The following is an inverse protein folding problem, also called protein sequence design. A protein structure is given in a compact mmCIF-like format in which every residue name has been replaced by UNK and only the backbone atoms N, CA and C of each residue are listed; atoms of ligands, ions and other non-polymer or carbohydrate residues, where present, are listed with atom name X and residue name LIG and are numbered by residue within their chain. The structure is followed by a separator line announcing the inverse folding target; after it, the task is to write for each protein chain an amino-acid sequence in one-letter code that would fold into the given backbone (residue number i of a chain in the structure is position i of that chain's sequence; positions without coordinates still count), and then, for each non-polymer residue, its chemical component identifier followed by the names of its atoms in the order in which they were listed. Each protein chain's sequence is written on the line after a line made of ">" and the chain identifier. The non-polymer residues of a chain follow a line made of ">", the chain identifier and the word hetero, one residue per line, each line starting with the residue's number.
data_IF_004869056932
#
_entry.id   IF_004869056932
#
_cell.length_a   1.000
_cell.length_b   1.000
_cell.length_c   1.000
_cell.angle_alpha   90.00
_cell.angle_beta   90.00
_cell.angle_gamma   90.00
#
_symmetry.space_group_name_H-M   'P 1'
#
loop_
_entity.id
_entity.type
_entity.pdbx_description
1 polymer ?
#
# COMPACT_ATOMS: atom_id res chain seq x y z
N UNK A 1 7.36 -12.48 38.72
CA UNK A 1 6.17 -11.60 37.99
C UNK A 1 6.26 -10.85 37.09
N UNK A 2 5.86 -11.54 35.68
CA UNK A 2 6.49 -10.87 34.78
C UNK A 2 5.60 -9.43 34.38
N UNK A 3 6.11 -8.63 33.89
CA UNK A 3 5.05 -7.09 33.55
C UNK A 3 4.58 -7.56 32.75
N UNK A 4 3.40 -6.95 32.31
CA UNK A 4 2.56 -6.62 31.15
C UNK A 4 3.11 -6.04 30.21
N UNK A 5 3.40 -6.86 28.84
CA UNK A 5 3.84 -5.79 27.97
C UNK A 5 2.88 -4.89 27.43
N UNK A 6 3.74 -3.31 27.23
CA UNK A 6 2.86 -2.50 26.49
C UNK A 6 1.96 -3.02 25.43
N UNK A 7 0.62 -2.92 25.11
CA UNK A 7 -0.03 -2.91 23.34
C UNK A 7 0.35 -2.34 22.84
N UNK A 8 1.54 -2.33 21.64
CA UNK A 8 2.15 -2.08 20.31
C UNK A 8 3.13 -2.06 19.95
N UNK A 9 3.93 -2.80 20.57
CA UNK A 9 5.32 -3.37 19.94
C UNK A 9 5.54 -4.38 19.41
N UNK A 10 5.61 -4.44 17.99
CA UNK A 10 6.10 -5.33 17.05
C UNK A 10 7.23 -6.48 18.13
N UNK A 11 6.08 -7.89 17.87
CA UNK A 11 7.61 -9.12 18.56
C UNK A 11 8.82 -8.93 17.23
N UNK A 12 10.18 -9.69 18.01
CA UNK A 12 10.87 -9.45 16.97
C UNK A 12 10.94 -10.54 15.85
N UNK A 13 10.08 -11.74 15.81
CA UNK A 13 9.36 -12.46 14.86
C UNK A 13 8.72 -11.49 13.58
N UNK A 14 7.62 -10.47 14.00
CA UNK A 14 7.54 -9.70 13.33
C UNK A 14 7.54 -8.90 12.53
N UNK A 15 8.77 -8.29 12.97
CA UNK A 15 9.79 -6.83 12.80
C UNK A 15 10.76 -8.14 11.41
N UNK A 16 11.20 -9.29 12.04
CA UNK A 16 11.87 -10.06 11.01
C UNK A 16 10.86 -10.33 9.63
N UNK A 17 10.04 -11.10 9.73
CA UNK A 17 8.62 -11.00 8.78
C UNK A 17 8.70 -9.80 8.12
N UNK A 18 8.34 -8.39 8.51
CA UNK A 18 8.25 -6.84 8.18
C UNK A 18 9.32 -7.04 7.54
N UNK A 19 10.96 -7.41 7.65
CA UNK A 19 11.94 -7.32 6.50
C UNK A 19 12.02 -7.77 5.52
N UNK A 20 12.00 -9.08 6.06
CA UNK A 20 12.02 -10.04 4.65
C UNK A 20 10.86 -9.88 3.50
N UNK A 21 9.57 -9.57 3.85
CA UNK A 21 8.45 -8.73 2.65
C UNK A 21 9.53 -7.66 2.12
N UNK A 22 10.25 -6.42 2.82
CA UNK A 22 10.74 -6.07 2.65
C UNK A 22 11.85 -6.18 1.11
N UNK A 23 12.75 -6.06 1.90
CA UNK A 23 13.88 -7.22 1.14
C UNK A 23 13.53 -7.75 0.22
N UNK A 24 11.86 -9.31 0.12
CA UNK A 24 11.82 -9.24 -1.29
C UNK A 24 11.44 -8.55 -2.25
N UNK A 25 10.51 -7.41 -1.58
CA UNK A 25 10.04 -6.44 -2.55
C UNK A 25 10.76 -5.49 -3.53
N UNK A 26 11.81 -4.87 -2.53
CA UNK A 26 13.31 -4.14 -2.83
C UNK A 26 14.04 -5.04 -3.68
N UNK A 27 14.27 -5.67 -3.20
CA UNK A 27 14.78 -7.08 -4.95
C UNK A 27 13.81 -6.92 -6.00
N UNK A 28 12.70 -7.31 -5.78
CA UNK A 28 12.03 -7.24 -7.08
C UNK A 28 11.87 -5.98 -7.96
N UNK A 29 11.97 -4.84 -7.03
CA UNK A 29 12.50 -3.40 -8.11
C UNK A 29 13.75 -2.79 -8.54
N UNK A 30 14.65 -2.91 -7.46
CA UNK A 30 15.92 -2.19 -7.74
C UNK A 30 16.70 -3.21 -8.32
N UNK A 31 16.77 -4.72 -8.68
CA UNK A 31 17.96 -5.22 -8.92
C UNK A 31 19.37 -5.89 -8.16
N UNK A 32 20.31 -5.96 -8.55
CA UNK A 32 21.50 -6.71 -7.50
C UNK A 32 22.41 -5.58 -6.72
N UNK A 33 22.26 -4.47 -7.33
CA UNK A 33 23.47 -3.27 -7.20
C UNK A 33 22.98 -2.09 -6.23
N UNK A 34 21.71 -2.18 -6.44
CA UNK A 34 21.39 -0.58 -5.55
C UNK A 34 21.38 -0.36 -4.32
N UNK A 35 21.75 0.89 -3.91
CA UNK A 35 22.50 0.68 -2.22
C UNK A 35 21.76 0.74 -1.22
N UNK A 36 20.19 0.93 -1.66
CA UNK A 36 19.01 0.89 -0.47
C UNK A 36 18.29 -0.69 -0.42
N UNK A 37 19.52 -1.89 -1.45
CA UNK A 37 19.34 -2.99 -1.07
C UNK A 37 20.03 -3.47 -0.14
N UNK A 38 21.15 -3.40 0.37
CA UNK A 38 22.56 -3.26 1.16
C UNK A 38 21.62 -2.94 2.97
N UNK A 39 21.22 -1.92 3.05
CA UNK A 39 20.64 -1.60 3.92
C UNK A 39 19.41 -1.98 4.50
N UNK A 40 18.60 -2.69 3.51
CA UNK A 40 17.52 -4.10 3.91
C UNK A 40 17.89 -5.22 4.56
N UNK A 41 19.02 -5.57 3.60
CA UNK A 41 19.78 -6.83 4.13
C UNK A 41 20.15 -6.92 5.67
N UNK A 42 20.95 -5.94 5.63
CA UNK A 42 21.54 -5.39 6.63
C UNK A 42 20.52 -5.63 8.23
N UNK A 43 19.28 -4.95 8.28
CA UNK A 43 18.12 -4.79 8.80
C UNK A 43 17.57 -6.46 9.01
N UNK A 44 17.62 -7.51 7.31
CA UNK A 44 17.25 -8.68 8.09
C UNK A 44 18.05 -9.52 8.68
N UNK A 45 19.45 -8.84 8.81
CA UNK A 45 20.46 -9.91 9.34
C UNK A 45 20.14 -9.71 11.21
N UNK A 46 20.10 -8.19 11.72
CA UNK A 46 19.74 -7.94 12.41
C UNK A 46 18.51 -8.29 13.12
N UNK A 47 17.04 -8.32 12.62
CA UNK A 47 16.09 -9.08 12.68
C UNK A 47 15.93 -10.53 12.44
N UNK A 48 16.83 -11.46 12.31
CA UNK A 48 17.07 -12.47 12.23
C UNK A 48 17.84 -12.58 13.63
N UNK A 49 18.99 -11.82 14.14
CA UNK A 49 19.70 -12.30 15.15
C UNK A 49 18.88 -11.89 16.34
N UNK A 50 18.11 -10.50 16.48
CA UNK A 50 17.15 -10.29 17.56
C UNK A 50 15.82 -11.38 17.76
N UNK A 51 15.21 -11.82 16.56
CA UNK A 51 14.34 -13.08 17.16
C UNK A 51 15.03 -14.21 17.69
N UNK A 52 16.14 -14.89 16.66
CA UNK A 52 16.64 -15.75 17.92
C UNK A 52 17.33 -15.36 19.00
N UNK A 53 17.60 -14.54 19.41
CA UNK A 53 17.73 -14.10 20.85
C UNK A 53 16.30 -14.28 22.07
N UNK A 54 15.10 -13.70 20.89
CA UNK A 54 14.17 -13.44 22.09
C UNK A 54 13.63 -15.30 22.01
N UNK A 55 13.92 -16.44 21.31
CA UNK A 55 13.28 -17.53 21.12
C UNK A 55 14.28 -18.35 21.78
N UNK A 56 15.43 -17.54 22.77
CA UNK A 56 16.92 -18.39 22.69
C UNK A 56 17.05 -19.52 21.95
N UNK A 57 17.18 -19.57 20.42
CA UNK A 57 16.93 -20.68 19.49
C UNK A 57 18.67 -19.65 18.38
N UNK A 58 19.14 -20.66 17.75
CA UNK A 58 20.62 -20.68 16.70
C UNK A 58 19.77 -20.75 15.55
N UNK A 59 18.38 -20.91 15.80
CA UNK A 59 17.57 -20.93 14.24
C UNK A 59 16.27 -20.59 14.89
N UNK A 60 15.37 -20.42 13.43
CA UNK A 60 14.10 -19.68 13.96
C UNK A 60 13.40 -20.72 12.65
N UNK A 61 12.28 -21.38 12.30
CA UNK A 61 11.88 -22.48 11.87
C UNK A 61 10.30 -21.69 11.27
N UNK A 62 9.97 -21.22 10.14
CA UNK A 62 8.55 -20.79 9.60
C UNK A 62 8.16 -21.96 9.02
N UNK A 63 6.63 -22.11 9.07
CA UNK A 63 5.84 -23.20 8.34
C UNK A 63 4.58 -22.66 8.28
N UNK A 64 4.49 -22.68 6.37
CA UNK A 64 3.10 -22.45 6.14
C UNK A 64 2.01 -23.27 6.35
N UNK A 65 1.49 -23.72 6.81
CA UNK A 65 0.19 -24.38 6.96
C UNK A 65 -1.25 -23.58 6.53
N UNK A 66 -1.91 -23.82 5.02
CA UNK A 66 -2.98 -23.33 4.70
C UNK A 66 -2.90 -21.64 4.96
N UNK A 67 -3.30 -20.99 5.55
CA UNK A 67 -3.24 -19.53 5.11
C UNK A 67 -2.87 -18.92 6.52
N UNK A 68 -2.25 -20.01 7.54
CA UNK A 68 -1.37 -19.54 9.08
C UNK A 68 0.34 -19.52 8.29
N UNK A 69 0.79 -19.43 9.68
CA UNK A 69 2.03 -19.29 9.38
C UNK A 69 2.66 -19.46 10.77
N UNK A 70 3.28 -20.35 11.34
CA UNK A 70 3.79 -21.12 12.63
C UNK A 70 4.83 -21.46 12.82
N UNK A 71 5.41 -20.09 13.82
CA UNK A 71 7.14 -19.76 13.80
C UNK A 71 7.43 -20.67 15.07
N UNK A 72 8.10 -22.39 15.33
CA UNK A 72 8.68 -22.90 16.36
C UNK A 72 7.31 -23.21 17.13
N UNK A 73 6.57 -24.19 16.35
CA UNK A 73 5.25 -24.69 16.92
C UNK A 73 4.38 -23.81 17.46
N UNK A 74 4.39 -22.58 17.20
CA UNK A 74 3.09 -21.55 17.90
C UNK A 74 2.53 -20.78 16.50
N UNK A 75 1.55 -20.86 16.91
CA UNK A 75 0.80 -20.18 15.03
C UNK A 75 1.28 -18.69 15.66
N UNK A 76 1.07 -17.92 14.68
CA UNK A 76 1.53 -16.23 14.67
C UNK A 76 0.11 -15.87 14.53
N UNK A 77 -0.51 -15.14 15.34
CA UNK A 77 -1.64 -14.29 15.06
C UNK A 77 -1.72 -13.87 13.98
N UNK A 78 -2.48 -14.45 13.03
CA UNK A 78 -2.53 -13.95 11.52
C UNK A 78 -3.41 -12.52 11.50
N UNK A 79 -2.63 -11.29 12.33
CA UNK A 79 -3.63 -10.60 11.80
C UNK A 79 -2.72 -8.88 11.09
N UNK A 80 -1.75 -9.32 10.46
CA UNK A 80 -0.54 -8.34 9.81
C UNK A 80 -0.87 -8.71 8.61
N UNK A 81 -1.13 -7.51 7.74
CA UNK A 81 -0.96 -7.40 6.04
C UNK A 81 0.42 -8.55 6.00
N UNK A 82 1.30 -8.44 6.46
CA UNK A 82 2.69 -8.65 6.31
C UNK A 82 2.83 -10.17 6.59
N UNK A 83 2.40 -11.07 7.51
CA UNK A 83 2.43 -12.41 7.56
C UNK A 83 1.60 -13.04 6.31
N UNK A 84 0.27 -12.36 5.46
CA UNK A 84 -0.27 -12.53 4.30
C UNK A 84 0.70 -12.75 3.27
N UNK A 85 0.92 -11.47 2.95
CA UNK A 85 2.51 -11.16 1.86
C UNK A 85 3.46 -12.10 2.21
N UNK A 86 3.80 -12.20 3.45
CA UNK A 86 4.87 -13.76 3.54
C UNK A 86 4.80 -15.03 2.86
N UNK A 87 3.34 -15.43 3.68
CA UNK A 87 3.24 -16.75 3.44
C UNK A 87 2.61 -16.90 2.12
N UNK A 88 2.02 -16.01 0.97
CA UNK A 88 1.92 -15.76 -0.58
C UNK A 88 3.22 -15.81 -1.02
N UNK A 89 4.53 -15.03 -0.59
CA UNK A 89 5.93 -14.87 -0.83
C UNK A 89 6.07 -16.38 -1.23
N UNK A 90 5.90 -17.14 -0.23
CA UNK A 90 6.63 -18.76 0.14
C UNK A 90 5.93 -19.54 -0.51
N UNK A 91 4.45 -19.50 -0.22
CA UNK A 91 3.56 -20.33 -1.43
C UNK A 91 3.67 -20.44 -2.84
N UNK A 92 3.61 -19.01 -3.56
CA UNK A 92 4.09 -19.29 -4.61
C UNK A 92 5.08 -19.60 -5.23
N UNK A 93 6.24 -19.91 -4.43
CA UNK A 93 7.61 -20.23 -4.68
C UNK A 93 7.64 -22.16 -4.13
N UNK A 94 7.03 -22.57 -3.66
CA UNK A 94 6.40 -24.14 -3.07
C UNK A 94 7.12 -24.19 -1.75
N UNK A 95 7.33 -23.23 -1.74
CA UNK A 95 8.44 -23.18 0.30
C UNK A 95 6.82 -23.23 1.47
N UNK A 96 7.14 -24.45 1.70
CA UNK A 96 6.46 -24.46 2.96
C UNK A 96 7.24 -24.09 4.55
N UNK A 97 8.24 -24.68 4.22
CA UNK A 97 9.28 -24.43 5.39
C UNK A 97 10.65 -24.00 5.16
N UNK A 98 10.64 -22.60 6.02
CA UNK A 98 11.99 -22.17 5.92
C UNK A 98 12.52 -21.94 7.38
N UNK A 99 13.49 -21.98 7.53
CA UNK A 99 14.68 -22.01 8.42
C UNK A 99 15.56 -20.94 8.26
N UNK A 100 15.87 -20.09 9.37
CA UNK A 100 16.38 -19.10 9.32
C UNK A 100 17.69 -19.18 10.55
N UNK A 101 19.39 -19.60 10.16
CA UNK A 101 20.03 -18.98 11.44
C UNK A 101 20.82 -17.82 12.15
N UNK A 102 20.86 -18.02 13.12
CA UNK A 102 21.87 -16.32 13.58
C UNK A 102 22.78 -16.10 12.72
N UNK A 103 23.39 -17.53 11.87
CA UNK A 103 25.16 -16.99 11.40
C UNK A 103 24.37 -16.29 10.00
N UNK A 104 22.86 -15.82 9.41
CA UNK A 104 22.84 -15.88 8.35
C UNK A 104 23.68 -14.55 7.84
N UNK A 105 24.21 -14.51 6.62
CA UNK A 105 25.07 -13.66 6.10
C UNK A 105 24.79 -12.89 4.91
N UNK A 106 25.28 -11.51 4.45
CA UNK A 106 24.64 -10.69 3.18
C UNK A 106 24.57 -11.33 2.00
N UNK A 107 25.44 -12.31 1.27
CA UNK A 107 25.66 -13.17 0.26
C UNK A 107 24.22 -13.92 0.50
N UNK A 108 23.91 -15.17 1.84
CA UNK A 108 22.94 -16.17 1.71
C UNK A 108 21.77 -15.20 1.76
N UNK A 109 21.54 -13.86 2.48
CA UNK A 109 20.27 -13.00 2.06
C UNK A 109 19.92 -13.10 0.33
N UNK A 110 20.91 -12.51 0.13
CA UNK A 110 20.80 -11.69 -1.24
C UNK A 110 20.39 -13.23 -2.06
N UNK A 111 21.45 -14.26 -2.39
CA UNK A 111 20.49 -15.82 -2.73
C UNK A 111 19.51 -15.86 -2.33
N UNK A 112 18.68 -15.58 -1.29
CA UNK A 112 17.47 -15.83 -0.80
C UNK A 112 16.59 -15.34 -1.18
N UNK A 113 16.73 -13.64 -1.40
CA UNK A 113 15.99 -12.84 -1.81
C UNK A 113 15.54 -12.75 -3.31
N UNK A 114 16.34 -13.21 -3.78
CA UNK A 114 16.80 -12.98 -5.64
C UNK A 114 15.78 -13.92 -5.97
N UNK A 115 15.55 -15.06 -5.72
CA UNK A 115 14.75 -15.86 -7.08
C UNK A 115 12.93 -15.94 -5.95
N UNK A 116 12.77 -15.17 -4.59
CA UNK A 116 12.24 -15.12 -4.04
C UNK A 116 11.54 -13.46 -4.72
N UNK A 117 12.11 -12.59 -4.94
CA UNK A 117 11.48 -11.39 -5.84
C UNK A 117 11.03 -11.70 -7.46
N UNK A 118 12.08 -12.95 -8.34
CA UNK A 118 12.25 -12.52 -9.33
C UNK A 118 11.39 -14.10 -10.38
N UNK A 119 10.83 -14.86 -9.35
CA UNK A 119 10.17 -15.82 -9.96
C UNK A 119 10.99 -17.43 -10.03
N UNK A 120 12.06 -17.48 -9.12
CA UNK A 120 12.82 -18.57 -8.88
C UNK A 120 12.23 -19.75 -7.92
N UNK A 121 12.99 -20.25 -7.52
CA UNK A 121 12.77 -21.32 -6.21
C UNK A 121 13.96 -20.82 -5.60
N UNK A 122 13.75 -20.68 -3.98
CA UNK A 122 15.40 -20.44 -3.49
C UNK A 122 15.93 -21.86 -3.11
N UNK A 123 17.14 -21.72 -2.67
CA UNK A 123 17.26 -22.92 -2.42
C UNK A 123 18.52 -22.45 -1.27
N UNK A 124 18.64 -23.99 -0.23
CA UNK A 124 19.33 -23.83 0.91
C UNK A 124 20.35 -23.44 0.84
N UNK A 125 20.59 -22.91 1.95
CA UNK A 125 22.63 -22.15 2.17
C UNK A 125 22.45 -23.18 3.75
N UNK A 126 23.87 -22.73 3.89
CA UNK A 126 24.57 -23.07 5.41
C UNK A 126 23.46 -22.41 6.25
N UNK A 127 22.83 -21.38 6.18
CA UNK A 127 22.18 -20.53 7.16
C UNK A 127 20.68 -20.10 7.27
N UNK A 128 20.34 -21.08 5.63
CA UNK A 128 18.84 -21.00 5.14
C UNK A 128 18.61 -22.54 4.76
N UNK A 129 17.47 -23.06 5.46
CA UNK A 129 17.09 -23.80 4.93
C UNK A 129 15.65 -23.83 4.60
N UNK A 130 14.80 -23.82 3.02
CA UNK A 130 13.91 -23.99 2.34
C UNK A 130 13.25 -25.79 1.91
N UNK A 131 12.00 -25.35 2.17
CA UNK A 131 11.61 -27.58 1.64
C UNK A 131 9.95 -27.15 1.51
N UNK A 132 9.69 -28.34 1.65
CA UNK A 132 8.02 -28.88 1.61
C UNK A 132 8.07 -29.25 3.53
N UNK A 133 6.78 -29.23 3.55
CA UNK A 133 6.38 -30.34 4.64
C UNK A 133 6.04 -31.35 4.02
N UNK A 134 6.21 -32.44 4.32
CA UNK A 134 5.82 -34.04 4.12
C UNK A 134 5.18 -34.30 5.43
N UNK A 135 3.95 -34.77 5.42
CA UNK A 135 3.23 -35.29 6.20
C UNK A 135 3.34 -36.05 6.05
N UNK A 136 4.00 -37.60 6.39
CA UNK A 136 4.00 -38.72 6.78
C UNK A 136 2.24 -38.97 7.46
N UNK A 137 1.36 -39.15 6.61
CA UNK A 137 -0.29 -39.64 7.26
C UNK A 137 0.79 -40.64 7.76
N UNK A 138 0.70 -41.01 9.00
CA UNK A 138 0.21 -42.36 9.94
C UNK A 138 -0.96 -42.80 9.59
N UNK A 139 -1.01 -44.41 9.32
CA UNK A 139 -1.80 -45.25 9.08
C UNK A 139 -2.98 -44.76 10.64
N UNK A 140 -4.31 -44.51 10.36
CA UNK A 140 -5.61 -44.74 10.78
C UNK A 140 -6.10 -45.56 10.55
N UNK A 141 -5.65 -47.06 11.38
CA UNK A 141 -6.43 -48.31 11.28
C UNK A 141 -7.63 -47.94 12.03
N UNK A 142 -8.59 -47.83 11.82
CA UNK A 142 -10.50 -47.29 12.11
C UNK A 142 -11.04 -48.05 11.24
N UNK A 143 -12.42 -48.60 11.65
CA UNK A 143 -13.32 -49.80 10.75
C UNK A 143 -14.36 -48.82 9.55
N UNK A 144 -14.76 -49.41 8.67
CA UNK A 144 -15.12 -48.70 7.37
C UNK A 144 -16.63 -48.48 8.15
N UNK A 145 -17.17 -47.55 7.28
CA UNK A 145 -18.11 -47.02 7.11
C UNK A 145 -18.50 -46.57 5.73
N UNK A 146 -19.79 -47.05 5.19
CA UNK A 146 -20.11 -47.16 3.56
C UNK A 146 -19.90 -45.82 2.91
N UNK A 147 -19.69 -46.31 1.56
CA UNK A 147 -19.64 -45.01 0.63
C UNK A 147 -21.48 -44.28 0.19
N UNK A 148 -21.74 -43.00 0.25
CA UNK A 148 -22.68 -42.13 0.13
C UNK A 148 -22.16 -41.60 -0.81
N UNK A 149 -23.13 -41.60 -1.93
CA UNK A 149 -23.41 -41.21 -3.14
C UNK A 149 -23.33 -39.34 -2.68
N UNK A 150 -22.29 -38.40 -3.23
CA UNK A 150 -22.43 -36.75 -3.29
C UNK A 150 -23.14 -36.35 -4.25
N UNK A 151 -24.37 -35.64 -4.29
CA UNK A 151 -24.51 -35.13 -5.10
C UNK A 151 -24.29 -33.91 -6.09
N UNK A 152 -24.31 -33.78 -7.28
CA UNK A 152 -23.75 -33.15 -7.86
C UNK A 152 -23.88 -31.74 -8.43
N UNK A 153 -22.26 -31.26 -8.66
CA UNK A 153 -21.85 -30.15 -9.35
C UNK A 153 -23.10 -29.10 -9.83
N UNK A 154 -23.52 -28.26 -9.64
CA UNK A 154 -24.64 -27.58 -10.35
C UNK A 154 -23.44 -26.27 -10.83
N UNK A 155 -23.58 -26.03 -11.69
CA UNK A 155 -22.54 -24.67 -12.92
C UNK A 155 -23.59 -23.87 -12.35
N UNK A 156 -23.14 -22.82 -11.58
CA UNK A 156 -23.66 -21.21 -11.68
C UNK A 156 -22.87 -20.17 -11.49
N UNK A 157 -22.50 -19.33 -12.12
CA UNK A 157 -22.42 -17.97 -12.46
C UNK A 157 -21.19 -17.47 -11.17
N UNK A 158 -19.94 -17.86 -11.33
CA UNK A 158 -19.15 -16.80 -10.80
C UNK A 158 -18.91 -15.16 -11.35
N UNK A 159 -19.42 -14.13 -10.07
CA UNK A 159 -19.45 -13.08 -10.18
C UNK A 159 -19.14 -12.13 -8.92
N UNK A 160 -19.10 -12.98 -7.96
CA UNK A 160 -19.17 -12.25 -6.26
C UNK A 160 -17.66 -12.54 -5.59
N UNK A 161 -17.07 -13.33 -6.09
CA UNK A 161 -16.23 -13.74 -5.35
C UNK A 161 -14.62 -12.39 -5.42
N UNK A 162 -14.32 -12.32 -6.77
CA UNK A 162 -13.19 -11.06 -6.25
C UNK A 162 -13.65 -9.53 -6.03
N UNK A 163 -14.57 -9.19 -6.10
CA UNK A 163 -15.22 -8.06 -5.52
C UNK A 163 -15.11 -8.08 -4.18
N UNK A 164 -15.52 -9.34 -3.35
CA UNK A 164 -15.32 -9.62 -1.85
C UNK A 164 -13.49 -9.16 -1.31
N UNK A 165 -13.05 -10.01 -2.55
CA UNK A 165 -11.27 -10.05 -1.82
C UNK A 165 -10.72 -8.60 -2.07
N UNK A 166 -11.24 -7.54 -2.91
CA UNK A 166 -10.63 -6.12 -3.38
C UNK A 166 -10.88 -5.65 -1.88
N UNK A 167 -12.39 -5.55 -1.51
CA UNK A 167 -13.19 -4.74 -0.94
C UNK A 167 -12.09 -4.82 0.51
N UNK A 168 -11.74 -6.90 0.69
CA UNK A 168 -11.22 -7.12 2.42
C UNK A 168 -9.92 -6.63 1.96
N UNK A 169 -9.32 -6.35 1.09
CA UNK A 169 -7.59 -6.19 0.71
C UNK A 169 -7.56 -4.41 1.05
N UNK A 170 -8.43 -3.86 0.55
CA UNK A 170 -8.28 -2.56 0.66
C UNK A 170 -8.93 -1.91 1.87
N UNK A 171 -9.74 -2.70 2.64
CA UNK A 171 -10.09 -2.67 4.43
C UNK A 171 -8.69 -2.71 5.13
N UNK A 172 -7.99 -3.99 4.87
CA UNK A 172 -6.96 -4.31 5.48
C UNK A 172 -5.68 -3.18 5.20
N UNK A 173 -5.91 -2.65 4.17
CA UNK A 173 -4.91 -1.56 3.68
C UNK A 173 -5.08 -0.38 4.32
N UNK A 174 -6.27 -0.08 5.12
CA UNK A 174 -6.67 1.37 5.81
C UNK A 174 -6.28 1.05 7.23
N UNK A 175 -6.31 -0.05 7.63
CA UNK A 175 -6.17 -0.58 8.84
C UNK A 175 -4.13 -0.41 8.86
N UNK A 176 -3.69 -0.76 7.94
CA UNK A 176 -1.68 -0.51 7.87
C UNK A 176 -1.79 0.61 7.52
N UNK A 177 -2.35 1.20 7.10
CA UNK A 177 -2.10 2.67 6.96
C UNK A 177 -2.51 3.88 8.35
N UNK A 178 -3.15 3.38 8.85
CA UNK A 178 -3.45 3.99 10.20
C UNK A 178 -2.30 3.54 11.15
N UNK A 179 -1.72 2.55 11.14
CA UNK A 179 -0.65 2.14 11.61
C UNK A 179 0.77 2.59 11.26
N UNK A 180 0.77 2.31 10.09
CA UNK A 180 1.91 3.17 9.43
C UNK A 180 2.45 4.86 9.75
N UNK A 181 1.09 5.27 9.62
CA UNK A 181 1.15 7.18 10.13
C UNK A 181 1.41 6.90 11.67
N UNK A 182 0.66 6.20 12.51
CA UNK A 182 1.06 6.20 13.81
C UNK A 182 2.98 5.92 14.40
N UNK A 183 3.47 5.04 13.46
CA UNK A 183 4.32 4.82 13.35
C UNK A 183 5.51 5.41 12.96
N UNK A 184 5.12 6.47 12.11
CA UNK A 184 5.36 7.63 11.27
C UNK A 184 5.80 8.81 11.68
N UNK A 185 4.81 8.99 13.32
CA UNK A 185 5.47 10.55 14.39
C UNK A 185 6.23 10.10 15.06
N UNK A 186 6.71 8.44 15.46
CA UNK A 186 7.67 8.36 16.35
C UNK A 186 8.85 7.52 15.67
N UNK A 187 8.77 6.85 14.28
CA UNK A 187 9.57 6.31 13.90
C UNK A 187 9.56 6.87 12.14
N UNK A 188 9.80 8.11 11.36
CA UNK A 188 9.61 7.98 10.25
C UNK A 188 10.03 7.30 8.81
N UNK A 189 11.60 6.81 9.39
CA UNK A 189 11.75 5.60 8.96
C UNK A 189 11.04 4.24 8.48
N UNK A 190 10.59 3.94 9.74
CA UNK A 190 9.96 2.39 10.01
C UNK A 190 7.89 2.70 9.34
N UNK A 191 8.11 3.76 9.70
CA UNK A 191 6.34 4.37 9.17
C UNK A 191 6.46 4.77 7.55
N UNK A 192 7.94 4.91 7.07
CA UNK A 192 7.75 5.08 5.18
C UNK A 192 7.65 3.26 4.88
N UNK A 193 8.46 2.34 5.59
CA UNK A 193 8.89 1.42 4.99
C UNK A 193 7.35 0.52 5.30
N UNK A 194 6.85 0.66 6.46
CA UNK A 194 4.86 0.36 6.48
C UNK A 194 4.36 0.90 4.98
N UNK A 195 4.30 2.35 4.91
CA UNK A 195 3.47 2.85 3.75
C UNK A 195 3.49 1.88 2.42
N UNK A 196 5.20 1.79 1.95
CA UNK A 196 5.64 1.25 0.84
C UNK A 196 4.50 0.03 0.92
N UNK A 197 4.68 -0.96 1.76
CA UNK A 197 4.06 -2.11 1.83
C UNK A 197 2.66 -2.41 1.92
N UNK A 198 2.00 -1.29 2.37
CA UNK A 198 0.57 -0.90 1.92
C UNK A 198 0.20 -0.32 0.68
N UNK A 199 1.23 0.02 -0.15
CA UNK A 199 1.37 0.70 -1.74
C UNK A 199 1.38 -0.52 -2.53
N UNK A 200 1.77 -1.60 -1.74
CA UNK A 200 2.18 -2.97 -2.59
C UNK A 200 1.26 -3.93 -2.63
N UNK A 201 0.31 -3.76 -1.11
CA UNK A 201 -1.21 -4.47 -1.01
C UNK A 201 -2.07 -3.98 -2.35
N UNK A 202 -2.09 -2.52 -2.30
CA UNK A 202 -3.35 -2.42 -2.98
C UNK A 202 -2.90 -2.58 -4.19
N UNK A 203 -1.22 -2.31 -5.22
CA UNK A 203 -0.70 -3.08 -6.34
C UNK A 203 -1.06 -4.42 -6.31
N UNK A 204 -1.09 -5.57 -5.85
CA UNK A 204 -1.11 -6.64 -5.78
C UNK A 204 -3.50 -6.66 -5.94
N UNK A 205 -4.11 -5.91 -5.26
CA UNK A 205 -5.03 -5.51 -5.28
C UNK A 205 -6.17 -5.42 -6.76
N UNK A 206 -5.04 -4.24 -6.89
CA UNK A 206 -5.29 -3.92 -8.70
C UNK A 206 -5.09 -4.61 -9.81
N UNK A 207 -3.85 -5.90 -9.77
CA UNK A 207 -3.84 -6.81 -10.77
C UNK A 207 -4.82 -7.93 -10.79
N UNK A 208 -5.69 -7.85 -9.66
CA UNK A 208 -6.51 -9.13 -9.38
C UNK A 208 -7.64 -8.67 -9.78
N UNK A 209 -8.12 -7.05 -10.08
CA UNK A 209 -9.64 -6.32 -10.29
C UNK A 209 -9.35 -7.09 -11.20
N UNK A 210 -10.88 -7.64 -11.69
CA UNK A 210 -11.07 -8.28 -12.89
C UNK A 210 -11.84 -6.79 -13.79
N UNK A 211 -12.63 -6.11 -13.18
CA UNK A 211 -13.30 -5.16 -13.14
C UNK A 211 -12.83 -4.02 -13.63
N UNK A 212 -13.18 -2.84 -14.64
CA UNK A 212 -12.74 -1.55 -14.61
C UNK A 212 -13.00 -0.69 -13.64
N UNK A 213 -14.30 -0.76 -12.74
CA UNK A 213 -14.55 -0.28 -11.42
C UNK A 213 -13.88 -0.94 -10.45
N UNK A 214 -13.18 0.53 -10.28
CA UNK A 214 -12.40 0.22 -8.39
C UNK A 214 -13.39 0.20 -7.38
N UNK A 215 -13.49 -0.44 -6.44
CA UNK A 215 -14.29 -0.59 -5.19
C UNK A 215 -13.29 0.49 -4.41
N UNK A 216 -13.51 1.58 -3.88
CA UNK A 216 -13.30 2.40 -2.91
C UNK A 216 -13.33 2.30 -1.72
N UNK A 217 -12.53 2.37 -0.64
CA UNK A 217 -12.76 1.97 0.66
C UNK A 217 -13.76 2.33 1.25
N UNK A 218 -14.74 1.71 2.23
CA UNK A 218 -15.49 2.02 2.73
C UNK A 218 -15.17 2.93 3.77
N UNK A 219 -15.55 3.84 4.68
CA UNK A 219 -15.47 4.69 5.87
C UNK A 219 -16.25 3.63 6.87
N UNK A 220 -15.39 3.56 7.92
CA UNK A 220 -15.68 2.84 8.94
C UNK A 220 -16.06 3.81 10.22
N UNK A 221 -15.29 4.69 10.33
CA UNK A 221 -15.56 5.57 11.73
C UNK A 221 -15.13 7.24 10.78
N UNK A 222 -15.57 7.38 12.00
CA UNK A 222 -15.41 9.08 11.91
C UNK A 222 -13.60 9.51 11.39
N UNK A 223 -12.90 8.97 12.53
CA UNK A 223 -11.74 9.04 12.46
C UNK A 223 -10.85 8.51 11.83
N UNK A 224 -11.19 7.66 11.14
CA UNK A 224 -10.94 6.55 9.80
C UNK A 224 -10.57 7.20 8.29
N UNK A 225 -11.08 8.77 8.57
CA UNK A 225 -11.18 9.23 7.01
C UNK A 225 -10.09 9.66 6.51
N UNK A 226 -8.93 10.04 6.90
CA UNK A 226 -7.49 10.45 6.52
C UNK A 226 -6.80 8.91 6.12
N UNK A 227 -7.02 7.96 6.29
CA UNK A 227 -6.14 6.53 6.15
C UNK A 227 -7.32 6.22 4.79
N UNK A 228 -8.22 6.19 4.89
CA UNK A 228 -9.36 5.71 3.60
C UNK A 228 -8.94 6.91 2.99
N UNK A 229 -8.94 7.43 2.68
CA UNK A 229 -8.64 8.90 2.05
C UNK A 229 -7.38 8.93 1.33
N UNK A 230 -6.10 8.75 2.32
CA UNK A 230 -4.80 8.59 1.18
C UNK A 230 -5.02 6.78 0.71
N UNK A 231 -5.72 5.80 1.37
CA UNK A 231 -5.80 4.47 0.56
C UNK A 231 -6.48 4.82 -1.03
N UNK A 232 -7.45 5.10 -0.86
CA UNK A 232 -8.38 5.78 -1.97
C UNK A 232 -7.44 6.71 -3.02
N UNK A 233 -7.13 7.48 -2.54
CA UNK A 233 -6.13 8.19 -3.58
C UNK A 233 -5.11 7.40 -4.44
N UNK A 234 -4.64 6.57 -3.69
CA UNK A 234 -3.25 6.09 -4.18
C UNK A 234 -3.86 4.57 -5.34
N UNK A 235 -4.99 4.18 -4.63
CA UNK A 235 -5.15 3.06 -5.11
C UNK A 235 -5.56 3.29 -7.13
N UNK A 236 -6.79 4.96 -6.81
CA UNK A 236 -7.20 5.65 -7.89
C UNK A 236 -5.80 5.64 -8.90
N UNK A 237 -4.46 6.48 -8.29
CA UNK A 237 -3.69 7.17 -8.94
C UNK A 237 -2.97 5.81 -9.37
N UNK A 238 -2.66 4.74 -8.61
CA UNK A 238 -2.16 2.76 -9.28
C UNK A 238 -2.94 3.17 -10.43
N UNK A 239 -4.26 3.13 -10.30
CA UNK A 239 -5.36 2.48 -11.53
C UNK A 239 -4.89 3.46 -12.72
N UNK A 240 -4.97 4.50 -12.57
CA UNK A 240 -3.96 5.60 -13.91
C UNK A 240 -3.24 5.57 -14.06
N UNK A 241 -2.41 5.76 -13.25
CA UNK A 241 -0.43 4.89 -13.76
C UNK A 241 -0.82 3.79 -14.86
N UNK A 242 -1.20 2.79 -13.95
CA UNK A 242 -0.87 1.65 -14.93
C UNK A 242 -1.91 1.90 -16.26
N UNK A 243 -3.13 2.47 -16.47
CA UNK A 243 -3.36 2.24 -17.39
C UNK A 243 -2.74 3.08 -18.43
N UNK A 244 -1.69 3.54 -18.29
CA UNK A 244 -0.64 4.47 -19.09
C UNK A 244 0.71 3.53 -19.31
N UNK A 245 0.65 2.32 -18.95
CA UNK A 245 1.60 1.48 -19.07
C UNK A 245 2.61 1.72 -18.24
N UNK A 246 2.20 2.19 -16.78
CA UNK A 246 3.55 2.66 -16.10
C UNK A 246 3.56 1.35 -15.23
N UNK A 247 4.49 0.78 -14.74
CA UNK A 247 4.64 -0.49 -14.52
C UNK A 247 5.81 -0.53 -13.17
N UNK A 248 5.85 -2.09 -12.41
CA UNK A 248 7.35 -2.06 -11.16
C UNK A 248 7.40 -1.16 -10.49
N UNK A 249 8.45 -0.55 -10.08
CA UNK A 249 9.08 0.28 -9.76
C UNK A 249 8.57 1.71 -9.63
N UNK A 250 8.30 2.13 -10.71
CA UNK A 250 7.71 3.11 -11.44
C UNK A 250 6.47 3.30 -10.77
N UNK A 251 5.68 2.10 -11.16
CA UNK A 251 4.05 2.74 -10.42
C UNK A 251 4.29 2.17 -8.67
N UNK A 252 4.72 1.60 -8.46
CA UNK A 252 4.82 1.35 -6.53
C UNK A 252 5.27 3.32 -6.62
N UNK A 253 6.44 3.74 -6.80
CA UNK A 253 6.68 5.30 -6.33
C UNK A 253 5.37 6.07 -6.34
N UNK A 254 4.90 6.06 -7.93
CA UNK A 254 3.91 6.74 -8.01
C UNK A 254 3.00 6.47 -6.83
N UNK A 255 2.53 5.69 -6.62
CA UNK A 255 0.81 5.30 -5.72
C UNK A 255 2.11 5.30 -3.95
N UNK A 256 2.77 5.20 -3.89
CA UNK A 256 3.34 5.97 -2.33
C UNK A 256 3.62 7.40 -2.55
N UNK A 257 4.18 7.33 -3.66
CA UNK A 257 3.78 9.55 -3.88
C UNK A 257 2.59 10.00 -3.58
N UNK A 258 1.57 9.49 -4.09
CA UNK A 258 -0.35 9.70 -3.90
C UNK A 258 -0.37 9.14 -2.93
N UNK A 259 -0.08 8.31 -2.40
CA UNK A 259 -0.45 8.15 -0.46
C UNK A 259 0.12 8.82 0.62
N UNK A 260 1.47 9.48 0.28
CA UNK A 260 1.94 10.93 1.07
C UNK A 260 1.57 12.15 0.59
N UNK A 261 0.33 12.55 -0.25
CA UNK A 261 0.54 13.61 -0.96
C UNK A 261 -0.32 14.84 0.15
N UNK A 262 -0.61 14.16 1.29
CA UNK A 262 -1.43 15.00 2.14
C UNK A 262 -0.93 14.79 3.65
N UNK A 263 0.80 14.43 3.53
CA UNK A 263 1.67 13.88 4.94
C UNK A 263 1.91 14.87 5.51
N UNK A 264 2.06 16.43 4.73
CA UNK A 264 1.68 17.52 5.78
C UNK A 264 0.85 18.55 6.69
N UNK A 265 -0.44 17.63 6.61
CA UNK A 265 -1.37 17.83 7.03
C UNK A 265 -1.36 16.99 8.51
N UNK A 266 0.02 16.40 9.03
CA UNK A 266 0.24 15.75 10.36
C UNK A 266 0.79 17.65 10.97
N UNK A 267 1.31 18.59 10.36
CA UNK A 267 1.76 19.59 11.09
C UNK A 267 0.78 20.92 11.05
N UNK A 268 -0.70 20.82 10.82
CA UNK A 268 -1.57 21.56 10.59
C UNK A 268 -2.52 21.43 12.49
N UNK A 269 -2.56 22.64 12.61
CA UNK A 269 -3.50 22.75 14.02
C UNK A 269 -4.68 21.68 13.82
N UNK A 270 -4.94 20.58 15.00
CA UNK A 270 -6.46 20.10 14.95
C UNK A 270 -7.72 20.84 14.96
N UNK A 271 -7.53 22.06 15.82
CA UNK A 271 -8.46 23.06 15.54
C UNK A 271 -8.84 24.28 14.21
N UNK A 272 -7.81 24.16 12.98
CA UNK A 272 -8.16 23.77 11.99
C UNK A 272 -8.20 23.16 11.02
N UNK A 273 -7.60 21.78 11.28
CA UNK A 273 -7.49 20.40 10.52
C UNK A 273 -8.94 19.86 10.59
N UNK A 274 -9.67 20.16 11.61
CA UNK A 274 -11.21 19.47 12.40
C UNK A 274 -12.45 20.49 12.42
N UNK A 275 -11.89 21.92 11.89
CA UNK A 275 -13.10 23.13 12.39
C UNK A 275 -13.88 22.72 11.30
N UNK A 276 -15.28 22.38 11.99
CA UNK A 276 -16.64 22.36 11.73
C UNK A 276 -16.98 23.46 10.46
N UNK A 277 -17.33 23.27 9.27
CA UNK A 277 -17.38 24.22 8.18
C UNK A 277 -16.24 24.76 7.50
N UNK A 278 -16.77 25.88 7.22
CA UNK A 278 -15.37 26.53 5.81
C UNK A 278 -14.43 27.31 6.70
N UNK A 279 -12.85 27.05 6.12
CA UNK A 279 -12.33 27.85 6.90
C UNK A 279 -12.01 29.16 6.34
N UNK A 280 -11.71 30.47 7.04
CA UNK A 280 -11.58 31.56 6.53
C UNK A 280 -10.11 32.29 7.13
N UNK A 281 -9.41 33.13 6.16
CA UNK A 281 -8.47 33.96 5.98
C UNK A 281 -6.97 33.38 6.74
N UNK A 282 -6.78 33.07 7.38
CA UNK A 282 -5.59 32.70 8.16
C UNK A 282 -5.71 31.33 8.28
N UNK A 283 -7.15 30.74 8.45
CA UNK A 283 -7.19 29.47 8.99
C UNK A 283 -6.63 28.68 7.53
N UNK A 284 -7.16 29.15 6.54
CA UNK A 284 -6.98 28.65 4.98
C UNK A 284 -5.57 28.76 4.90
N UNK A 285 -4.86 29.65 4.87
CA UNK A 285 -3.47 29.88 4.65
C UNK A 285 -2.69 29.16 5.41
N UNK A 286 -3.07 28.44 6.97
CA UNK A 286 -2.71 27.66 7.36
C UNK A 286 -2.83 25.96 7.13
N UNK A 287 -4.23 26.01 5.92
CA UNK A 287 -4.23 24.55 6.04
C UNK A 287 -3.28 24.26 4.43
N UNK A 288 -3.53 25.53 4.01
CA UNK A 288 -2.88 25.46 2.58
C UNK A 288 -0.99 25.11 2.54
N UNK A 289 -1.11 25.54 3.25
CA UNK A 289 0.73 25.37 3.92
C UNK A 289 1.16 23.60 3.89
N UNK A 290 -0.16 22.61 4.46
CA UNK A 290 0.33 21.39 4.17
C UNK A 290 1.04 20.88 2.92
N UNK A 291 0.81 21.12 1.74
CA UNK A 291 1.62 20.66 0.58
C UNK A 291 3.10 21.17 0.78
N UNK A 292 3.94 22.13 1.38
CA UNK A 292 5.01 23.05 1.69
C UNK A 292 5.51 21.91 2.25
N UNK A 293 4.60 21.93 3.66
CA UNK A 293 5.16 21.17 4.91
C UNK A 293 5.39 19.74 4.63
N UNK A 294 4.09 19.08 4.01
CA UNK A 294 4.52 17.49 3.77
C UNK A 294 5.88 17.45 3.18
N UNK A 295 6.56 18.56 1.63
CA UNK A 295 7.71 18.24 1.25
C UNK A 295 8.54 18.18 1.93
N UNK A 296 8.48 19.37 3.04
CA UNK A 296 9.72 19.67 3.97
C UNK A 296 9.71 18.81 4.75
N UNK A 297 8.88 18.27 5.60
CA UNK A 297 8.67 16.79 6.33
C UNK A 297 9.46 15.58 5.66
N UNK A 298 9.37 15.06 4.63
CA UNK A 298 9.46 14.02 4.01
C UNK A 298 11.30 14.27 3.17
N UNK A 299 11.84 15.12 3.09
CA UNK A 299 12.91 15.28 2.83
C UNK A 299 14.13 15.11 3.82
N UNK A 300 13.36 15.42 4.84
CA UNK A 300 14.34 14.93 6.63
C UNK A 300 13.67 13.11 6.46
N UNK A 301 13.42 12.84 5.65
CA UNK A 301 13.02 11.44 5.83
C UNK A 301 14.15 10.42 5.65
N UNK A 302 15.24 9.78 5.66
CA UNK A 302 15.53 8.62 4.70
C UNK A 302 14.94 7.69 4.08
N UNK A 303 15.68 7.66 2.62
CA UNK A 303 14.78 6.72 1.98
C UNK A 303 13.43 7.39 1.04
N UNK A 304 13.30 8.50 1.41
CA UNK A 304 11.72 8.52 1.06
C UNK A 304 12.12 9.06 -0.19
N UNK A 305 11.21 8.44 -1.28
CA UNK A 305 11.31 8.98 -2.88
C UNK A 305 11.12 10.19 -3.04
N UNK A 306 11.91 10.83 -3.93
CA UNK A 306 12.01 11.99 -4.75
C UNK A 306 10.31 12.14 -5.34
N UNK A 307 9.96 11.71 -5.64
CA UNK A 307 8.95 11.80 -6.61
C UNK A 307 7.62 12.18 -5.19
N UNK A 308 7.93 11.27 -4.30
CA UNK A 308 6.99 11.51 -2.96
C UNK A 308 7.15 13.39 -2.52
N UNK A 309 8.32 13.55 -2.42
CA UNK A 309 8.40 15.21 -2.11
C UNK A 309 7.81 15.86 -3.24
N UNK A 310 7.95 15.51 -4.20
CA UNK A 310 6.97 16.16 -5.66
C UNK A 310 5.82 16.53 -5.64
N UNK A 311 4.92 15.13 -5.07
CA UNK A 311 3.73 14.67 -5.44
C UNK A 311 3.21 15.27 -4.24
N UNK A 312 3.45 15.46 -3.21
CA UNK A 312 3.36 15.93 -1.76
C UNK A 312 3.31 17.91 -1.95
N UNK A 313 3.95 18.02 -2.17
CA UNK A 313 4.36 19.37 -2.95
C UNK A 313 3.51 20.25 -3.93
N UNK A 314 3.12 19.38 -5.20
CA UNK A 314 2.74 19.77 -6.75
C UNK A 314 1.22 19.50 -6.39
N UNK A 315 0.52 18.47 -5.53
CA UNK A 315 -0.71 18.35 -5.57
C UNK A 315 -1.63 18.49 -6.11
N UNK A 316 -1.75 20.72 -5.35
CA UNK A 316 -2.51 21.63 -5.92
C UNK A 316 -2.36 22.42 -6.85
N UNK A 317 -0.80 21.91 -7.20
CA UNK A 317 -0.81 23.35 -8.73
C UNK A 317 -1.62 22.89 -9.46
N UNK A 318 -1.59 24.16 -10.39
CA UNK A 318 -2.37 24.04 -11.93
C UNK A 318 -1.89 23.52 -12.70
N UNK A 319 -2.50 22.41 -13.51
CA UNK A 319 -2.35 21.92 -14.62
C UNK A 319 -1.57 23.20 -16.14
N UNK A 320 -2.12 23.98 -16.11
CA UNK A 320 -2.25 25.37 -16.92
C UNK A 320 -0.92 26.25 -16.53
N UNK A 321 0.06 25.78 -15.26
CA UNK A 321 0.80 26.50 -14.95
C UNK A 321 0.43 28.30 -13.94
N UNK A 322 -0.99 28.28 -14.09
CA UNK A 322 -1.28 29.43 -12.97
C UNK A 322 -1.45 29.71 -12.11
N UNK A 323 -1.26 30.69 -11.48
CA UNK A 323 -1.05 30.37 -9.50
C UNK A 323 -2.26 30.03 -9.02
N UNK A 324 -1.67 29.09 -7.89
CA UNK A 324 -2.41 28.31 -7.04
C UNK A 324 -1.40 28.19 -6.19
N UNK A 325 -1.81 27.24 -4.68
CA UNK A 325 -0.74 26.78 -3.96
C UNK A 325 -0.63 25.22 -4.12
N UNK A 326 1.18 25.25 -3.57
CA UNK A 326 1.97 26.43 -3.07
C UNK A 326 2.78 27.05 -4.75
N UNK A 327 2.49 28.20 -4.46
CA UNK A 327 3.02 29.35 -6.00
C UNK A 327 4.53 28.94 -5.94
N UNK A 328 4.62 28.10 -7.15
CA UNK A 328 6.28 28.12 -7.43
C UNK A 328 7.26 28.88 -7.95
N UNK A 329 8.07 28.99 -7.62
CA UNK A 329 9.00 30.44 -8.15
C UNK A 329 9.14 30.49 -9.30
N UNK A 330 8.89 29.35 -10.45
CA UNK A 330 8.91 29.61 -11.72
C UNK A 330 7.85 29.14 -12.49
N UNK A 331 7.16 29.64 -13.62
CA UNK A 331 6.08 28.81 -14.11
C UNK A 331 5.98 27.86 -14.21
N UNK A 332 6.24 26.94 -13.84
CA UNK A 332 6.68 25.35 -13.41
C UNK A 332 5.48 24.52 -13.41
N UNK A 333 4.51 23.45 -14.66
CA UNK A 333 3.04 22.43 -14.49
C UNK A 333 4.23 21.30 -13.62
N UNK A 334 2.73 20.74 -12.68
CA UNK A 334 3.25 19.70 -11.71
C UNK A 334 3.90 18.51 -12.68
N UNK A 335 3.94 17.78 -11.82
CA UNK A 335 4.77 16.06 -12.51
C UNK A 335 3.68 15.44 -12.73
N UNK A 336 3.40 14.52 -14.22
CA UNK A 336 2.39 13.48 -14.38
C UNK A 336 2.11 13.01 -13.14
N UNK A 337 2.57 12.67 -12.43
CA UNK A 337 2.11 12.03 -11.32
C UNK A 337 1.59 12.87 -10.11
N UNK A 338 1.89 14.11 -9.91
CA UNK A 338 0.90 14.97 -9.12
C UNK A 338 -0.05 15.61 -10.05
N UNK A 339 -0.54 15.35 -10.85
CA UNK A 339 -1.44 15.69 -11.93
C UNK A 339 -2.93 14.57 -11.71
N UNK A 340 -2.30 13.23 -12.15
CA UNK A 340 -2.78 12.02 -11.77
C UNK A 340 -3.32 12.03 -9.98
N UNK A 341 -2.56 12.39 -9.39
CA UNK A 341 -2.70 12.16 -7.81
C UNK A 341 -3.98 13.49 -7.43
N UNK A 342 -3.80 14.58 -8.30
CA UNK A 342 -4.57 15.71 -8.29
C UNK A 342 -6.13 15.30 -8.43
N UNK A 343 -6.11 14.78 -9.36
CA UNK A 343 -7.31 14.00 -10.23
C UNK A 343 -8.03 12.88 -8.96
N UNK A 344 -7.64 12.19 -8.30
CA UNK A 344 -8.08 10.74 -7.62
C UNK A 344 -8.24 12.10 -6.64
N UNK A 345 -7.45 12.82 -6.28
CA UNK A 345 -7.65 13.45 -4.56
C UNK A 345 -9.17 14.13 -4.91
N UNK A 346 -9.18 14.71 -5.86
CA UNK A 346 -10.46 15.57 -6.20
C UNK A 346 -11.80 14.68 -6.56
N UNK A 347 -11.25 13.48 -7.01
CA UNK A 347 -12.84 12.56 -7.11
C UNK A 347 -13.12 11.47 -5.40
N UNK A 348 -12.05 11.51 -5.15
CA UNK A 348 -12.77 10.71 -3.58
C UNK A 348 -12.99 12.07 -2.80
N UNK A 349 -12.32 13.45 -2.63
CA UNK A 349 -12.77 13.94 -2.13
C UNK A 349 -14.19 14.12 -1.71
N UNK A 350 -14.93 13.96 -3.59
CA UNK A 350 -16.27 14.18 -3.87
C UNK A 350 -16.86 13.24 -3.32
N UNK A 351 -16.73 12.02 -3.75
CA UNK A 351 -17.10 10.37 -3.33
C UNK A 351 -17.21 9.99 -1.55
N UNK A 352 -16.41 10.71 -1.15
CA UNK A 352 -16.68 9.66 -0.07
C UNK A 352 -16.99 10.83 1.68
N UNK A 353 -17.63 10.29 2.41
CA UNK A 353 -18.43 11.01 3.49
C UNK A 353 -17.56 11.57 4.26
N UNK A 354 -17.38 12.96 4.13
CA UNK A 354 -16.53 13.88 4.99
C UNK A 354 -17.21 14.23 6.28
N UNK A 355 -16.10 14.62 7.78
CA UNK A 355 -16.92 15.22 8.55
C UNK A 355 -17.91 16.63 8.36
N UNK A 356 -17.46 16.95 7.45
CA UNK A 356 -18.62 18.26 7.22
C UNK A 356 -18.76 18.26 5.36
N UNK A 357 -18.96 17.37 4.80
CA UNK A 357 -20.03 17.12 3.61
C UNK A 357 -19.95 15.62 3.35
N UNK A 358 -21.45 15.22 2.95
CA UNK A 358 -21.97 14.26 2.94
C UNK A 358 -21.57 13.60 1.08
N UNK A 359 -21.18 12.80 1.20
CA UNK A 359 -20.42 11.97 -0.27
C UNK A 359 -21.88 11.96 -1.81
N UNK A 360 -21.17 12.44 -2.76
CA UNK A 360 -21.90 12.93 -3.78
C UNK A 360 -21.86 11.53 -5.02
N UNK A 361 -22.51 12.03 -5.70
CA UNK A 361 -22.44 11.05 -6.92
C UNK A 361 -20.86 11.25 -7.92
N UNK A 362 -20.40 9.73 -8.21
CA UNK A 362 -20.02 9.67 -8.89
C UNK A 362 -19.85 10.71 -10.44
N UNK A 363 -20.95 10.71 -10.98
CA UNK A 363 -21.44 11.65 -12.48
C UNK A 363 -21.11 13.05 -11.54
N UNK A 364 -21.56 13.46 -10.65
CA UNK A 364 -21.21 14.66 -9.83
C UNK A 364 -19.54 14.97 -9.92
N UNK A 365 -19.06 14.00 -9.29
CA UNK A 365 -17.23 14.05 -9.51
C UNK A 365 -16.82 14.03 -10.75
N UNK A 366 -17.49 13.17 -11.65
CA UNK A 366 -16.91 13.60 -12.98
C UNK A 366 -17.24 15.04 -13.63
N UNK A 367 -18.36 15.41 -13.26
CA UNK A 367 -19.16 16.80 -13.59
C UNK A 367 -17.73 17.72 -13.04
N UNK A 368 -17.57 17.77 -12.01
CA UNK A 368 -16.62 18.93 -11.34
C UNK A 368 -15.38 18.76 -11.82
N UNK A 369 -14.44 17.76 -12.34
CA UNK A 369 -13.43 17.45 -13.26
C UNK A 369 -13.35 17.99 -14.53
N UNK A 370 -14.04 17.51 -14.80
CA UNK A 370 -14.67 18.17 -16.66
C UNK A 370 -14.88 19.40 -16.68
N UNK A 371 -15.38 20.35 -15.90
CA UNK A 371 -15.56 21.62 -15.49
C UNK A 371 -13.99 22.43 -15.48
N UNK A 372 -13.42 21.35 -14.87
CA UNK A 372 -11.60 22.38 -15.02
C UNK A 372 -10.59 21.67 -15.60
N UNK A 373 -11.21 20.73 -16.11
CA UNK A 373 -10.04 20.22 -18.09
C UNK A 373 -9.25 21.99 -18.44
N UNK A 374 -7.53 21.39 -18.64
CA UNK A 374 -7.41 22.45 -19.75
C UNK A 374 -6.97 23.57 -18.06
N UNK A 375 -7.37 24.24 -17.23
CA UNK A 375 -7.11 25.26 -16.41
C UNK A 375 -6.55 23.93 -14.98
N UNK A 376 -7.29 23.25 -14.20
CA UNK A 376 -6.43 22.84 -13.07
C UNK A 376 -6.25 21.41 -13.59
N UNK A 377 -7.18 20.53 -14.40
CA UNK A 377 -6.60 19.40 -14.60
C UNK A 377 -6.16 18.89 -16.57
N UNK A 378 -5.17 18.14 -16.67
CA UNK A 378 -5.20 17.71 -18.11
C UNK A 378 -6.19 16.49 -18.75
N UNK A 379 -6.27 17.55 -19.88
CA UNK A 379 -7.37 16.79 -20.58
C UNK A 379 -7.21 15.31 -20.93
N UNK A 380 -6.29 15.36 -21.20
CA UNK A 380 -6.10 13.56 -21.54
C UNK A 380 -6.11 12.75 -20.41
N UNK A 381 -5.62 13.35 -18.96
CA UNK A 381 -5.67 12.72 -17.58
C UNK A 381 -7.22 12.17 -17.22
N UNK A 382 -7.80 13.39 -17.36
CA UNK A 382 -9.58 13.52 -17.11
C UNK A 382 -10.42 12.24 -18.04
N UNK A 383 -9.85 12.41 -19.16
CA UNK A 383 -10.53 11.51 -20.27
C UNK A 383 -10.18 9.80 -19.96
N UNK A 384 -9.16 10.07 -19.22
CA UNK A 384 -8.35 8.89 -19.01
C UNK A 384 -9.26 8.23 -17.96
N UNK A 385 -9.46 9.15 -16.92
CA UNK A 385 -9.85 9.04 -15.67
C UNK A 385 -11.11 8.02 -15.53
N UNK A 386 -12.02 9.51 -16.32
CA UNK A 386 -13.46 9.06 -16.58
C UNK A 386 -13.61 7.80 -17.22
N UNK A 387 -12.89 7.13 -18.23
CA UNK A 387 -13.19 5.90 -18.73
C UNK A 387 -12.69 5.04 -17.73
N UNK A 388 -11.58 5.04 -17.13
CA UNK A 388 -11.65 3.95 -15.82
C UNK A 388 -12.76 3.83 -14.48
N UNK A 389 -13.33 4.78 -15.12
CA UNK A 389 -14.28 4.91 -13.52
C UNK A 389 -15.49 3.79 -14.08
N UNK A 390 -15.53 3.84 -15.62
CA UNK A 390 -16.64 3.26 -16.22
C UNK A 390 -18.25 4.38 -16.56
N UNK A 391 -17.72 5.61 -16.38
CA UNK A 391 -18.80 6.54 -16.62
C UNK A 391 -18.63 7.10 -18.22
N UNK A 392 -19.70 7.49 -18.84
CA UNK A 392 -19.48 8.11 -19.93
C UNK A 392 -18.90 9.41 -20.43
N UNK A 393 -17.86 9.76 -20.55
CA UNK A 393 -16.83 11.10 -20.94
C UNK A 393 -18.29 12.09 -20.88
N UNK A 394 -18.53 13.22 -20.47
CA UNK A 394 -19.36 14.13 -20.25
C UNK A 394 -19.14 14.97 -21.96
N UNK A 395 -19.77 15.39 -22.42
CA UNK A 395 -19.47 15.92 -24.06
C UNK A 395 -18.93 17.42 -23.33
N UNK A 396 -17.55 17.55 -24.41
CA UNK A 396 -16.88 18.87 -23.74
C UNK A 396 -18.09 20.54 -23.84
N UNK A 397 -17.89 21.37 -23.39
CA UNK A 397 -18.60 22.29 -22.96
C UNK A 397 -18.64 22.94 -24.16
N UNK A 398 -19.79 23.45 -25.20
CA UNK A 398 -19.88 24.10 -26.66
C UNK A 398 -18.69 25.06 -26.37
N UNK A 399 -18.10 25.70 -27.37
CA UNK A 399 -17.49 26.91 -27.49
C UNK A 399 -18.09 27.84 -27.45
N UNK A 400 -18.42 28.85 -26.04
CA UNK A 400 -18.78 30.15 -26.08
C UNK A 400 -18.99 30.85 -27.30
N UNK A 401 -19.98 31.08 -27.99
CA UNK A 401 -19.83 31.63 -29.17
C UNK A 401 -19.40 33.11 -29.38
N UNK A 402 -18.48 32.99 -30.04
CA UNK A 402 -18.15 34.36 -30.76
C UNK A 402 -19.18 35.38 -31.15
N UNK A 403 -19.51 36.11 -30.42
CA UNK A 403 -20.81 37.29 -31.00
C UNK A 403 -19.57 38.45 -30.79
#
# INVERSE_FOLDING_TARGET
>A
MSDPALPGALSAVDRLVVSLVAGINMRALYGSEHPALSSHVDRILEAVGTACEEYQKEALTFLVVGQDLVVENQPLRTGSLYHQQFIRALSRRSVERLTLGRGLDTEECVLFLTPMARGGTPVSTRHIVVGRVEMQAAPLEGPGVGAGEGPGVGSGGGGGGDDSVIEALTAQSVDGARDAFTEFRTDRRGGLVRLEQVVWSLMDALQRATREILPLAPLKTHDDYTFVHSVNVSLLTLAQARSFGIEGARLHATGLAAFLHDIGKLKIPLEVLNKPGKLEGDEWRVMMSHAQEGATHLCGVEGAPPLSILVAYEHHMRYDGQANYPVPRVGRRPTLASQMTAISDVYDAICTTRPYAKARSREFAVKVLTERVGTFHSPALVANFVRMVGLPAAAPPAPEGSA
#
